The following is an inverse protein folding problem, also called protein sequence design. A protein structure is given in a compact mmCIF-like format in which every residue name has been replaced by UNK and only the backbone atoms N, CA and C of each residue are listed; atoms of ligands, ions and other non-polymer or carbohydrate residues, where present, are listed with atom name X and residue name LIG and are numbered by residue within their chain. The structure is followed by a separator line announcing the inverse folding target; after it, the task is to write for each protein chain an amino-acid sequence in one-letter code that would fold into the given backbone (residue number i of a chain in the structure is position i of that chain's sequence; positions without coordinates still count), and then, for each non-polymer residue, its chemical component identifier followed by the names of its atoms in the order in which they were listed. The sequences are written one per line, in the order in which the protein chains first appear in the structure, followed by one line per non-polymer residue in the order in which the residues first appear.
data_IF_981294225799
#
_entry.id   IF_981294225799
#
_cell.length_a   1.000
_cell.length_b   1.000
_cell.length_c   1.000
_cell.angle_alpha   90.00
_cell.angle_beta   90.00
_cell.angle_gamma   90.00
#
_symmetry.space_group_name_H-M   'P 1'
#
loop_
_entity.id
_entity.type
_entity.pdbx_description
1 polymer ?
#
# COMPACT_ATOMS: atom_id res chain seq x y z
N UNK A 1 5.69 16.20 33.82
CA UNK A 1 5.86 14.91 33.07
C UNK A 1 4.65 14.20 33.86
N UNK A 2 3.31 14.19 33.01
CA UNK A 2 2.27 13.01 33.49
C UNK A 2 2.73 11.90 33.95
N UNK A 3 1.89 11.55 35.61
CA UNK A 3 2.22 10.06 35.90
C UNK A 3 2.14 8.96 34.93
N UNK A 4 0.94 9.06 34.25
CA UNK A 4 1.01 8.07 32.77
C UNK A 4 1.81 8.01 32.49
N UNK A 5 2.45 9.23 31.42
CA UNK A 5 3.82 8.70 30.81
C UNK A 5 5.30 8.31 31.29
N UNK A 6 5.56 8.24 33.09
CA UNK A 6 6.12 7.43 33.85
C UNK A 6 6.06 6.34 33.68
N UNK A 7 4.66 5.25 34.43
CA UNK A 7 4.52 4.40 34.47
C UNK A 7 4.61 3.64 33.03
N UNK A 8 4.07 4.26 32.11
CA UNK A 8 4.24 3.48 30.36
C UNK A 8 6.02 3.35 30.35
N UNK A 9 6.72 4.49 30.57
CA UNK A 9 8.14 4.51 30.31
C UNK A 9 8.68 3.32 31.23
N UNK A 10 8.32 3.31 32.49
CA UNK A 10 8.71 2.56 33.71
C UNK A 10 8.29 0.79 33.11
N UNK A 11 7.37 0.67 32.26
CA UNK A 11 6.55 -0.32 32.16
C UNK A 11 7.35 -1.11 30.57
N UNK A 12 8.17 -0.23 29.90
CA UNK A 12 8.53 -0.46 28.59
C UNK A 12 10.11 -0.80 29.16
N UNK A 13 10.51 -0.12 30.00
CA UNK A 13 11.96 -0.34 30.47
C UNK A 13 11.99 -1.54 31.40
N UNK A 14 10.79 -2.20 32.29
CA UNK A 14 11.16 -3.06 32.75
C UNK A 14 10.96 -4.28 31.57
N UNK A 15 9.62 -4.46 30.40
CA UNK A 15 9.70 -5.16 29.63
C UNK A 15 11.25 -5.49 28.77
N UNK A 16 12.18 -4.36 28.65
CA UNK A 16 13.29 -4.45 28.21
C UNK A 16 14.46 -5.13 28.94
N UNK A 17 14.20 -5.25 30.44
CA UNK A 17 15.55 -5.55 31.07
C UNK A 17 15.05 -6.86 31.54
N UNK A 18 13.72 -7.02 31.36
CA UNK A 18 13.48 -8.59 31.30
C UNK A 18 13.65 -9.55 30.22
N UNK A 19 14.33 -8.85 29.32
CA UNK A 19 14.34 -9.85 27.80
C UNK A 19 13.58 -10.34 27.07
N UNK A 20 12.36 -9.38 27.27
CA UNK A 20 11.19 -10.26 26.94
C UNK A 20 10.94 -9.51 25.66
N UNK A 21 11.28 -8.05 25.37
CA UNK A 21 11.58 -7.22 23.91
C UNK A 21 12.67 -7.91 23.12
N UNK A 22 13.49 -8.49 23.36
CA UNK A 22 14.54 -9.10 22.45
C UNK A 22 14.62 -10.36 21.85
N UNK A 23 14.13 -11.04 22.79
CA UNK A 23 13.68 -12.75 21.94
C UNK A 23 12.83 -13.10 21.82
N UNK A 24 12.03 -12.18 22.45
CA UNK A 24 10.06 -12.77 21.64
C UNK A 24 9.32 -11.19 21.92
N UNK A 25 9.25 -11.18 20.24
CA UNK A 25 8.43 -10.07 19.85
C UNK A 25 6.93 -10.09 20.25
N UNK A 26 5.74 -11.37 20.17
CA UNK A 26 5.36 -11.89 20.94
C UNK A 26 4.57 -11.88 22.54
N UNK A 27 5.29 -10.75 23.30
CA UNK A 27 5.22 -10.40 24.44
C UNK A 27 4.08 -9.75 24.64
N UNK A 28 3.67 -9.69 26.05
CA UNK A 28 2.78 -8.49 26.66
C UNK A 28 2.79 -8.48 28.00
N UNK A 29 3.75 -7.47 28.41
CA UNK A 29 3.76 -7.10 30.03
C UNK A 29 2.55 -6.40 30.29
N UNK A 30 1.99 -6.54 31.22
CA UNK A 30 0.30 -5.81 32.10
C UNK A 30 1.42 -5.39 32.96
N UNK A 31 1.37 -3.72 33.28
CA UNK A 31 2.12 -3.14 34.45
C UNK A 31 0.93 -2.54 35.39
N UNK A 32 0.72 -2.80 36.69
CA UNK A 32 -0.45 -1.80 37.23
C UNK A 32 0.18 -1.61 38.42
N UNK A 33 -0.22 0.00 38.73
CA UNK A 33 0.00 0.94 39.51
C UNK A 33 -1.04 0.65 40.35
N UNK A 34 -1.22 0.79 41.59
CA UNK A 34 -2.53 0.28 42.08
C UNK A 34 -2.67 1.40 43.05
N UNK A 35 -1.77 1.97 43.64
CA UNK A 35 -1.60 3.44 44.06
C UNK A 35 -2.38 4.66 43.38
N UNK A 36 -2.04 4.34 42.03
CA UNK A 36 -2.73 5.49 41.02
C UNK A 36 -3.82 5.06 39.88
N UNK A 37 -4.52 3.82 40.64
CA UNK A 37 -5.32 2.88 39.56
C UNK A 37 -4.92 3.08 38.68
N UNK A 38 -4.11 3.31 37.85
CA UNK A 38 -3.28 3.16 36.57
C UNK A 38 -2.87 1.32 35.86
N UNK A 39 -3.99 1.37 34.77
CA UNK A 39 -3.10 -0.40 34.01
C UNK A 39 -2.54 0.24 32.78
N UNK A 40 -1.04 -0.11 32.51
CA UNK A 40 -0.78 -0.10 31.23
C UNK A 40 -0.38 -1.27 30.77
N UNK A 41 -0.16 -1.66 29.79
CA UNK A 41 0.12 -2.84 28.79
C UNK A 41 1.16 -2.45 27.69
N UNK A 42 2.45 -2.48 28.15
CA UNK A 42 3.74 -3.09 27.51
C UNK A 42 3.63 -3.79 26.43
N UNK A 43 3.84 -4.22 25.10
CA UNK A 43 3.63 -5.09 24.32
C UNK A 43 4.71 -5.13 23.16
N UNK A 44 5.23 -6.09 22.94
CA UNK A 44 6.20 -6.61 21.87
C UNK A 44 5.84 -6.25 20.51
N UNK A 45 6.22 -5.92 19.22
CA UNK A 45 5.52 -4.95 17.64
C UNK A 45 5.01 -6.64 17.27
N UNK A 46 4.98 -7.84 16.96
CA UNK A 46 4.50 -8.55 17.11
C UNK A 46 3.30 -8.92 17.60
N UNK A 47 3.02 -8.91 18.59
CA UNK A 47 2.14 -8.72 19.74
C UNK A 47 0.71 -7.53 19.47
N UNK A 48 1.30 -6.44 19.55
CA UNK A 48 1.06 -5.05 19.25
C UNK A 48 0.03 -4.99 17.84
N UNK A 49 0.53 -5.77 16.96
CA UNK A 49 -0.17 -6.07 15.38
C UNK A 49 -1.58 -7.12 15.27
N UNK A 50 -1.11 -8.14 16.48
CA UNK A 50 -2.26 -8.95 16.89
C UNK A 50 -3.39 -8.42 17.49
N UNK A 51 -3.09 -7.43 18.47
CA UNK A 51 -4.41 -7.24 19.30
C UNK A 51 -4.64 -6.02 18.87
N UNK A 52 -3.92 -5.04 18.15
CA UNK A 52 -4.40 -3.53 18.16
C UNK A 52 -3.98 -2.50 19.34
N UNK A 53 -3.37 -1.60 18.92
CA UNK A 53 -3.61 -0.32 19.54
C UNK A 53 -4.71 -0.32 20.78
N UNK A 54 -5.91 -0.06 19.28
CA UNK A 54 -7.36 0.47 19.81
C UNK A 54 -8.00 -0.86 20.90
N UNK A 55 -7.53 -2.08 20.29
CA UNK A 55 -8.21 -3.16 21.03
C UNK A 55 -7.52 -3.15 22.45
N UNK A 56 -5.97 -2.52 23.03
CA UNK A 56 -5.54 -2.52 24.17
C UNK A 56 -5.80 -1.32 24.93
N UNK A 57 -6.42 -0.55 24.21
CA UNK A 57 -7.02 0.82 24.93
C UNK A 57 -8.35 0.45 25.54
N UNK A 58 -8.88 -0.27 24.77
CA UNK A 58 -10.37 -0.78 25.52
C UNK A 58 -10.35 -1.66 26.63
N UNK A 59 -9.68 -3.17 26.36
CA UNK A 59 -9.30 -3.26 27.95
C UNK A 59 -8.68 -2.76 28.65
N UNK A 60 -7.55 -2.09 29.03
CA UNK A 60 -7.46 -0.92 29.72
C UNK A 60 -8.33 -0.29 30.22
N UNK A 61 -9.14 0.21 30.00
CA UNK A 61 -10.14 1.08 29.86
C UNK A 61 -11.35 -0.04 30.91
N UNK A 62 -11.66 -0.99 30.35
CA UNK A 62 -12.75 -1.96 31.07
C UNK A 62 -11.82 -2.16 32.35
N UNK A 63 -10.38 -2.73 32.43
CA UNK A 63 -10.20 -3.35 33.62
C UNK A 63 -9.94 -1.97 34.39
N UNK A 64 -9.86 -0.61 34.15
CA UNK A 64 -9.56 0.72 34.79
C UNK A 64 -11.12 0.43 35.91
N UNK A 65 -12.07 0.26 34.64
CA UNK A 65 -14.04 0.15 35.66
C UNK A 65 -14.20 -0.68 36.71
N UNK A 66 -13.24 -1.81 36.73
CA UNK A 66 -13.71 -2.89 37.90
C UNK A 66 -12.55 -1.98 38.70
N UNK A 67 -11.33 -1.37 38.76
CA UNK A 67 -10.55 -0.77 39.72
C UNK A 67 -11.36 -0.05 40.32
N UNK A 68 -11.86 0.41 39.84
CA UNK A 68 -12.80 2.00 40.34
C UNK A 68 -14.03 1.90 41.43
N UNK A 69 -13.68 -0.11 40.93
CA UNK A 69 -15.33 -0.04 41.95
C UNK A 69 -14.34 -1.09 43.09
N UNK A 70 -13.39 -0.95 43.18
CA UNK A 70 -12.86 -1.81 44.13
C UNK A 70 -12.48 -3.42 44.12
N UNK A 71 -12.95 -3.55 42.59
CA UNK A 71 -12.62 -4.74 42.58
C UNK A 71 -11.44 -5.23 41.75
N UNK A 72 -10.61 -5.48 42.13
CA UNK A 72 -9.01 -5.44 41.64
C UNK A 72 -8.88 -6.78 41.13
N UNK A 73 -9.01 -8.01 41.71
CA UNK A 73 -9.18 -9.15 41.48
C UNK A 73 -10.11 -9.39 39.91
N UNK A 74 -11.00 -9.33 40.00
CA UNK A 74 -12.09 -8.89 39.04
C UNK A 74 -11.51 -8.35 37.47
N UNK A 75 -10.83 -7.43 37.62
CA UNK A 75 -9.93 -6.52 36.82
C UNK A 75 -8.81 -7.09 36.39
N UNK A 76 -8.02 -7.60 37.19
CA UNK A 76 -6.78 -8.45 37.10
C UNK A 76 -7.20 -9.60 36.11
N UNK A 77 -8.25 -10.20 36.40
CA UNK A 77 -8.95 -11.69 35.68
C UNK A 77 -9.11 -11.35 34.16
N UNK A 78 -9.83 -10.28 34.21
CA UNK A 78 -10.96 -9.41 33.33
C UNK A 78 -9.44 -9.09 31.81
N UNK A 79 -8.43 -8.83 32.31
CA UNK A 79 -7.62 -8.02 31.36
C UNK A 79 -6.87 -9.53 30.89
N UNK A 80 -7.02 -10.19 31.27
CA UNK A 80 -5.95 -11.55 31.61
C UNK A 80 -7.13 -12.26 30.34
N UNK A 81 -7.54 -12.63 30.82
CA UNK A 81 -8.85 -13.42 30.12
C UNK A 81 -9.34 -12.52 28.48
N UNK A 82 -8.87 -11.36 28.34
CA UNK A 82 -9.47 -10.38 27.16
C UNK A 82 -8.29 -10.26 26.34
N UNK A 83 -6.87 -10.65 27.17
CA UNK A 83 -5.75 -10.55 26.36
C UNK A 83 -6.10 -12.13 25.66
N UNK A 84 -6.10 -13.39 26.58
CA UNK A 84 -5.79 -14.63 26.18
C UNK A 84 -6.90 -14.79 24.84
N UNK A 85 -8.31 -14.44 24.68
CA UNK A 85 -9.48 -14.09 23.98
C UNK A 85 -8.48 -13.62 22.63
N UNK A 86 -8.03 -12.50 22.75
CA UNK A 86 -7.08 -12.06 21.57
C UNK A 86 -5.93 -12.77 21.31
N UNK A 87 -5.09 -13.64 21.73
CA UNK A 87 -4.15 -14.53 21.44
C UNK A 87 -4.68 -15.84 21.04
N UNK A 88 -5.76 -16.55 21.15
CA UNK A 88 -6.16 -17.70 20.90
C UNK A 88 -7.20 -16.99 19.28
N UNK A 89 -7.46 -15.51 18.91
CA UNK A 89 -8.22 -15.82 17.47
C UNK A 89 -6.91 -15.35 16.41
N UNK A 90 -5.42 -15.14 17.21
CA UNK A 90 -4.30 -14.96 16.30
C UNK A 90 -3.74 -16.31 15.42
N UNK A 91 -4.18 -16.27 14.15
CA UNK A 91 -2.71 -17.36 13.74
C UNK A 91 -1.93 -16.97 12.92
N UNK A 92 -0.64 -17.42 13.45
CA UNK A 92 0.51 -16.98 13.05
C UNK A 92 0.43 -17.54 11.81
N UNK A 93 0.04 -18.36 10.84
CA UNK A 93 0.26 -18.35 8.95
C UNK A 93 -0.23 -16.94 8.40
N UNK A 94 -1.53 -16.48 8.59
CA UNK A 94 -1.92 -15.44 8.63
C UNK A 94 -0.74 -14.11 8.31
N UNK A 95 -0.14 -13.91 9.64
CA UNK A 95 0.95 -12.88 9.70
C UNK A 95 2.18 -12.91 8.55
N UNK A 96 2.00 -13.84 7.77
CA UNK A 96 2.81 -14.26 6.38
C UNK A 96 2.35 -13.23 5.56
N UNK A 97 1.37 -12.62 5.36
CA UNK A 97 0.01 -12.77 4.07
C UNK A 97 -0.31 -10.85 4.42
N UNK A 98 -0.20 -10.48 5.95
CA UNK A 98 -0.36 -9.48 5.56
C UNK A 98 0.25 -8.30 5.24
N UNK A 99 -0.35 -7.57 4.10
CA UNK A 99 0.06 -6.84 3.18
C UNK A 99 0.06 -5.59 4.32
N UNK A 100 0.92 -5.01 4.30
CA UNK A 100 0.67 -3.92 5.41
C UNK A 100 -0.03 -2.87 4.64
N UNK A 101 -0.48 -1.90 5.10
CA UNK A 101 -1.60 -0.61 4.57
C UNK A 101 -0.72 0.24 3.89
N UNK A 102 0.73 0.15 4.22
CA UNK A 102 2.09 0.72 3.25
C UNK A 102 2.45 0.12 1.83
N UNK A 103 1.86 -0.60 1.97
CA UNK A 103 2.15 -1.39 0.70
C UNK A 103 0.92 -1.55 -0.47
N UNK A 104 -0.47 -0.96 -0.09
CA UNK A 104 -1.33 -1.01 -0.82
C UNK A 104 -0.98 0.14 -1.81
N UNK A 105 -0.44 1.68 -0.84
CA UNK A 105 0.03 2.94 -1.66
C UNK A 105 0.64 2.82 -2.84
N UNK A 106 1.65 1.31 -2.59
CA UNK A 106 2.96 1.27 -3.17
C UNK A 106 1.70 0.39 -4.38
N UNK A 107 1.59 0.06 -4.42
CA UNK A 107 0.94 -1.22 -5.65
C UNK A 107 -0.01 -0.68 -6.06
N UNK A 108 -1.21 0.49 -5.53
CA UNK A 108 -2.16 1.10 -6.39
C UNK A 108 -0.92 2.39 -7.27
N UNK A 109 0.12 2.35 -6.56
CA UNK A 109 0.98 3.78 -7.73
C UNK A 109 1.64 2.99 -8.68
N UNK A 110 2.02 1.90 -8.90
CA UNK A 110 2.55 0.69 -9.51
C UNK A 110 1.35 0.48 -10.67
N UNK A 111 0.15 0.05 -9.89
CA UNK A 111 -1.23 -0.11 -10.86
C UNK A 111 -1.36 0.88 -12.21
N UNK A 112 -0.93 2.44 -11.55
CA UNK A 112 -1.40 3.63 -12.22
C UNK A 112 -0.42 3.69 -13.33
N UNK A 113 0.51 3.60 -12.89
CA UNK A 113 1.80 3.86 -13.40
C UNK A 113 1.85 2.89 -14.91
N UNK A 114 1.08 1.91 -14.68
CA UNK A 114 1.02 0.53 -16.27
C UNK A 114 -0.04 1.10 -16.49
N UNK A 115 -1.21 1.84 -16.43
CA UNK A 115 -2.36 2.15 -17.05
C UNK A 115 -1.92 3.16 -17.79
N UNK A 116 -1.43 4.24 -17.16
CA UNK A 116 -0.52 5.36 -17.81
C UNK A 116 -0.09 4.71 -18.91
N UNK A 117 1.14 3.70 -18.95
CA UNK A 117 2.26 3.26 -19.75
C UNK A 117 0.99 2.80 -21.22
N UNK A 118 0.24 1.69 -20.62
CA UNK A 118 -0.66 1.32 -22.00
C UNK A 118 -1.61 1.93 -22.18
N UNK A 119 -2.05 3.36 -21.85
CA UNK A 119 -2.82 3.94 -22.83
C UNK A 119 -1.51 5.08 -23.41
N UNK A 120 -0.83 5.36 -22.88
CA UNK A 120 0.42 6.38 -23.91
C UNK A 120 1.22 5.11 -24.86
N UNK A 121 1.42 4.13 -24.58
CA UNK A 121 1.54 2.89 -25.76
C UNK A 121 0.49 3.10 -27.12
N UNK A 122 -0.83 2.81 -26.69
CA UNK A 122 -2.33 2.50 -27.62
C UNK A 122 -1.89 3.83 -28.57
N UNK A 123 -1.98 5.16 -27.71
CA UNK A 123 -2.05 6.65 -28.30
C UNK A 123 -0.88 6.57 -29.23
N UNK A 124 0.39 5.75 -29.06
CA UNK A 124 1.41 6.13 -29.79
C UNK A 124 1.35 5.70 -30.98
N UNK A 125 1.10 4.11 -30.86
CA UNK A 125 1.11 3.55 -32.00
C UNK A 125 -0.03 3.73 -33.02
N UNK A 126 -1.26 4.09 -32.20
CA UNK A 126 -2.41 4.95 -33.17
C UNK A 126 -2.65 6.04 -33.56
N UNK A 127 -1.07 6.88 -33.33
CA UNK A 127 -0.79 8.33 -33.72
C UNK A 127 -0.01 7.60 -35.24
N UNK A 128 1.14 6.51 -34.81
CA UNK A 128 2.49 5.86 -35.83
C UNK A 128 1.38 5.66 -37.13
N UNK A 129 0.21 4.47 -36.80
CA UNK A 129 -0.68 4.00 -38.20
C UNK A 129 -1.51 5.11 -38.50
N UNK A 130 -2.01 6.06 -38.38
CA UNK A 130 -2.04 7.45 -39.18
C UNK A 130 -1.03 7.97 -39.92
N UNK A 131 0.08 8.30 -39.29
CA UNK A 131 1.14 8.83 -40.12
C UNK A 131 1.69 8.07 -41.27
N UNK A 132 1.54 6.66 -40.85
CA UNK A 132 2.37 5.98 -41.91
C UNK A 132 1.36 5.84 -42.89
N UNK A 133 -0.17 5.74 -42.59
CA UNK A 133 -1.04 5.52 -43.62
C UNK A 133 -1.00 7.35 -44.43
N UNK A 134 -0.73 8.71 -43.96
CA UNK A 134 -1.00 9.23 -44.62
C UNK A 134 0.71 9.74 -45.86
N UNK A 135 1.89 9.02 -44.93
CA UNK A 135 2.81 9.05 -45.80
C UNK A 135 2.84 8.12 -47.28
N UNK A 136 2.38 6.85 -47.20
CA UNK A 136 1.72 6.20 -48.18
C UNK A 136 1.08 6.38 -49.09
N UNK A 137 -0.24 7.13 -48.93
CA UNK A 137 -0.83 7.92 -49.51
C UNK A 137 -0.21 9.34 -50.26
N UNK A 138 0.53 9.95 -50.12
CA UNK A 138 1.29 11.40 -50.36
C UNK A 138 2.59 10.82 -51.49
N UNK A 139 3.40 9.16 -51.38
CA UNK A 139 3.81 8.51 -52.49
C UNK A 139 3.17 8.17 -53.14
N UNK A 140 1.99 7.74 -53.38
CA UNK A 140 0.62 7.13 -54.65
C UNK A 140 0.88 8.51 -55.19
N UNK A 141 0.48 9.84 -54.56
CA UNK A 141 -0.09 10.86 -55.60
C UNK A 141 0.85 11.54 -56.02
N UNK A 142 2.68 11.81 -55.56
CA UNK A 142 3.45 12.03 -56.22
C UNK A 142 4.24 11.21 -57.23
N UNK A 143 3.56 9.86 -57.40
CA UNK A 143 4.08 9.16 -58.48
C UNK A 143 3.03 8.98 -59.37
N UNK A 144 1.73 9.50 -59.27
CA UNK A 144 0.65 9.75 -60.09
C UNK A 144 0.36 10.76 -60.94
N UNK A 145 1.34 11.66 -60.53
CA UNK A 145 1.55 13.20 -60.79
C UNK A 145 3.05 12.76 -61.79
N UNK A 146 3.99 12.31 -61.55
CA UNK A 146 5.08 12.48 -62.40
C UNK A 146 4.59 11.31 -63.49
N UNK A 147 4.17 10.33 -63.18
CA UNK A 147 3.62 9.45 -64.59
C UNK A 147 2.21 10.13 -65.31
N UNK A 148 1.82 11.22 -64.95
CA UNK A 148 1.21 12.18 -65.94
C UNK A 148 2.29 13.41 -66.81
N UNK A 149 2.97 13.84 -65.93
CA UNK A 149 3.89 14.70 -66.66
C UNK A 149 4.54 13.94 -67.37
N UNK A 150 5.38 12.32 -67.57
CA UNK A 150 5.79 12.16 -68.10
C UNK A 150 4.67 11.64 -69.90
N UNK A 151 3.00 11.51 -69.57
CA UNK A 151 2.06 11.17 -70.77
C UNK A 151 2.53 12.00 -71.46
N UNK A 152 2.41 13.53 -70.88
CA UNK A 152 2.39 14.49 -71.56
C UNK A 152 3.82 15.16 -72.18
N UNK A 153 4.48 14.64 -71.76
CA UNK A 153 5.76 14.90 -73.18
C UNK A 153 6.01 14.14 -73.95
N UNK A 154 5.54 12.74 -74.04
CA UNK A 154 5.58 11.77 -74.84
C UNK A 154 4.46 12.47 -75.75
N UNK A 155 3.15 12.92 -75.75
CA UNK A 155 2.23 13.12 -76.63
C UNK A 155 2.87 14.63 -77.21
N UNK A 156 3.52 15.47 -76.64
CA UNK A 156 4.23 16.65 -77.63
C UNK A 156 5.53 16.72 -78.07
N UNK A 157 5.88 14.89 -77.88
CA UNK A 157 7.01 15.11 -79.12
C UNK A 157 6.65 14.40 -79.79
N UNK A 158 5.46 13.06 -80.19
CA UNK A 158 4.97 12.78 -81.01
C UNK A 158 4.34 13.66 -82.32
N UNK A 159 3.74 14.86 -81.64
CA UNK A 159 3.12 15.74 -82.49
C UNK A 159 4.01 16.91 -83.10
N UNK A 160 5.02 16.91 -82.99
CA UNK A 160 6.42 17.70 -83.50
C UNK A 160 6.85 16.57 -84.91
N UNK A 161 6.65 15.25 -84.88
CA UNK A 161 7.33 14.81 -86.19
C UNK A 161 6.10 14.29 -87.38
N UNK A 162 5.18 15.20 -86.92
CA UNK A 162 3.69 14.86 -88.08
C UNK A 162 3.56 16.13 -89.12
N UNK A 163 4.51 16.68 -89.09
CA UNK A 163 4.81 18.65 -89.62
C UNK A 163 5.80 18.48 -90.76
N UNK A 164 6.00 17.60 -91.06
CA UNK A 164 7.25 17.67 -92.08
C UNK A 164 6.67 16.62 -93.44
#
# INVERSE_FOLDING_TARGET
QSIEKSVEQFAERTRLKWNLAKTCHHDVLIFVAITYNKVVISMGTKAENVIGTKQSLDIIEDTQKHFSRNYIYEGLESIVLSLQKQAKDYDPRLDRFKLRKSNLWLILSIAIILLITVIGAYIYLKREKKRKGTLKNRDIDLNNKAIEYLQVNVDDDNNKNTEQ
#
